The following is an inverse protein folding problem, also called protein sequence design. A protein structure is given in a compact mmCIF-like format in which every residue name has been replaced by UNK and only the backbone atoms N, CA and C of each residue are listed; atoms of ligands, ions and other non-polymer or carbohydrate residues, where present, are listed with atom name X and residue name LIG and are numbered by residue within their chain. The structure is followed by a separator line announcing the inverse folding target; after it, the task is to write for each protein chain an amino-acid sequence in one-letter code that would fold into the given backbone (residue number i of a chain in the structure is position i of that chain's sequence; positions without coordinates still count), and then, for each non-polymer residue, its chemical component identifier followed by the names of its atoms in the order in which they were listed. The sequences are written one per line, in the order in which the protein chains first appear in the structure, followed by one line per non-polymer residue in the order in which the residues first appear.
data_IF_229956037663
#
_entry.id   IF_229956037663
#
_cell.length_a   1.000
_cell.length_b   1.000
_cell.length_c   1.000
_cell.angle_alpha   90.00
_cell.angle_beta   90.00
_cell.angle_gamma   90.00
#
_symmetry.space_group_name_H-M   'P 1'
#
loop_
_entity.id
_entity.type
_entity.pdbx_description
1 polymer ?
#
# COMPACT_ATOMS: atom_id res chain seq x y z
N UNK A 1 9.25 -1.66 31.65
CA UNK A 1 10.06 -0.76 31.42
C UNK A 1 9.32 0.29 30.47
N UNK A 2 9.49 1.55 30.40
CA UNK A 2 8.99 2.51 29.37
C UNK A 2 9.65 3.14 27.72
N UNK A 3 9.21 2.32 27.23
CA UNK A 3 9.73 2.26 25.85
C UNK A 3 9.84 4.06 25.32
N UNK A 4 11.21 4.52 25.39
CA UNK A 4 10.99 5.84 24.60
C UNK A 4 10.53 5.94 23.50
N UNK A 5 9.28 6.44 22.72
CA UNK A 5 8.69 6.17 21.42
C UNK A 5 9.64 7.08 21.23
N UNK A 6 10.05 7.02 19.52
CA UNK A 6 10.93 7.77 18.91
C UNK A 6 10.00 9.02 18.17
N UNK A 7 9.98 10.02 18.25
CA UNK A 7 9.45 10.81 17.47
C UNK A 7 10.33 11.70 16.91
N UNK A 8 9.64 11.81 15.52
CA UNK A 8 10.12 13.10 14.77
C UNK A 8 10.03 14.31 15.53
N UNK A 9 11.32 15.09 14.80
CA UNK A 9 10.91 16.45 15.47
C UNK A 9 10.48 17.66 14.25
N UNK A 10 9.32 17.50 14.19
CA UNK A 10 8.64 18.07 13.12
C UNK A 10 8.45 19.79 13.78
N UNK A 11 9.06 20.43 12.60
CA UNK A 11 9.35 21.84 12.88
C UNK A 11 7.88 22.58 12.21
N UNK A 12 7.52 22.47 11.15
CA UNK A 12 6.26 22.98 10.38
C UNK A 12 5.98 22.06 9.24
N UNK A 13 4.60 22.12 9.03
CA UNK A 13 3.56 21.15 7.92
C UNK A 13 2.82 21.89 7.49
N UNK A 14 3.25 23.10 6.43
CA UNK A 14 2.57 24.27 5.68
C UNK A 14 2.77 23.63 3.99
N UNK A 15 1.85 24.54 3.04
CA UNK A 15 1.56 23.95 2.02
C UNK A 15 1.81 23.00 1.53
N UNK A 16 1.78 22.22 1.78
CA UNK A 16 2.52 21.08 1.12
C UNK A 16 4.02 20.43 1.86
N UNK A 17 4.41 21.32 2.39
CA UNK A 17 6.01 20.96 2.97
C UNK A 17 5.80 20.41 4.26
N UNK A 18 6.67 19.54 4.59
CA UNK A 18 6.96 19.06 6.20
C UNK A 18 8.35 18.98 6.45
N UNK A 19 8.63 19.73 7.68
CA UNK A 19 9.92 20.25 7.93
C UNK A 19 10.34 19.68 9.05
N UNK A 20 11.34 18.85 9.07
CA UNK A 20 12.02 18.08 10.51
C UNK A 20 13.20 18.62 10.76
N UNK A 21 13.76 18.31 11.91
CA UNK A 21 14.41 18.06 12.20
C UNK A 21 15.42 16.78 12.59
N UNK A 22 16.22 16.65 12.09
CA UNK A 22 17.18 15.01 11.97
C UNK A 22 18.20 14.91 13.47
N UNK A 23 18.37 14.11 13.19
CA UNK A 23 18.95 13.69 14.87
C UNK A 23 20.33 14.52 14.83
N UNK A 24 20.98 14.90 13.74
CA UNK A 24 22.28 15.70 13.72
C UNK A 24 21.89 17.13 13.90
N UNK A 25 20.70 17.79 14.36
CA UNK A 25 20.07 19.00 14.18
C UNK A 25 20.34 19.37 12.74
N UNK A 26 19.94 18.93 11.72
CA UNK A 26 20.05 19.67 10.33
C UNK A 26 17.98 19.74 10.11
N UNK A 27 18.02 20.80 9.86
CA UNK A 27 16.80 20.94 9.00
C UNK A 27 16.67 19.85 7.51
N UNK A 28 15.48 19.31 7.34
CA UNK A 28 15.28 18.77 6.43
C UNK A 28 13.36 18.68 5.85
N UNK A 29 13.59 19.12 4.56
CA UNK A 29 12.20 19.42 3.86
C UNK A 29 11.91 18.24 2.92
N UNK A 30 10.20 17.68 3.54
CA UNK A 30 9.91 16.65 2.49
C UNK A 30 8.40 17.22 1.65
N UNK A 31 8.43 16.90 0.73
CA UNK A 31 7.41 17.40 -0.33
C UNK A 31 6.16 16.48 -0.33
N UNK A 32 5.01 16.71 0.03
CA UNK A 32 4.09 16.19 -0.17
C UNK A 32 3.70 15.93 -1.99
N UNK A 33 3.60 14.81 -2.65
CA UNK A 33 3.43 14.23 -4.09
C UNK A 33 2.91 13.76 -4.52
N UNK A 34 1.32 14.20 -4.39
CA UNK A 34 0.21 14.03 -5.32
C UNK A 34 0.07 13.19 -6.65
N UNK A 35 1.28 13.72 -7.23
CA UNK A 35 1.22 13.68 -8.84
C UNK A 35 1.99 12.59 -9.13
N UNK A 36 2.79 11.73 -8.29
CA UNK A 36 3.52 10.83 -8.51
C UNK A 36 2.76 9.40 -8.45
N UNK A 37 2.79 8.11 -9.34
CA UNK A 37 2.55 6.95 -9.66
C UNK A 37 3.70 6.50 -8.58
N UNK A 38 3.55 5.93 -7.41
CA UNK A 38 4.48 4.58 -7.30
C UNK A 38 4.39 3.44 -7.99
N UNK A 39 5.04 2.93 -8.61
CA UNK A 39 4.96 1.76 -9.56
C UNK A 39 6.10 0.51 -8.39
N UNK A 40 5.38 -0.82 -8.69
CA UNK A 40 6.07 -1.89 -7.98
C UNK A 40 5.23 -3.35 -9.29
N UNK A 41 6.57 -4.04 -8.88
CA UNK A 41 6.84 -5.05 -9.52
C UNK A 41 6.68 -6.33 -8.71
N UNK A 42 5.39 -7.08 -8.91
CA UNK A 42 4.77 -7.89 -8.37
C UNK A 42 5.35 -9.65 -8.28
N UNK A 43 5.69 -10.22 -7.32
CA UNK A 43 6.16 -11.70 -7.62
C UNK A 43 5.56 -12.27 -6.44
N UNK A 44 5.78 -13.68 -6.17
CA UNK A 44 5.75 -15.03 -5.84
C UNK A 44 3.54 -14.74 -5.32
N UNK A 45 3.19 -14.66 -5.90
CA UNK A 45 1.27 -13.96 -5.54
C UNK A 45 1.03 -16.00 -5.16
N UNK A 46 0.34 -15.83 -4.62
CA UNK A 46 -0.65 -16.56 -3.63
C UNK A 46 -1.90 -16.65 -3.81
N UNK A 47 -2.60 -17.41 -4.00
CA UNK A 47 -4.20 -17.00 -3.74
C UNK A 47 -4.95 -18.47 -2.31
N UNK A 48 -5.33 -17.48 -1.63
CA UNK A 48 -6.23 -17.69 -0.22
C UNK A 48 -7.42 -17.39 -0.12
N UNK A 49 -8.07 -18.67 1.07
CA UNK A 49 -9.39 -18.34 0.85
C UNK A 49 -9.45 -17.95 2.38
N UNK A 50 -10.09 -16.86 2.95
CA UNK A 50 -9.91 -16.39 4.28
C UNK A 50 -11.21 -16.01 4.75
N UNK A 51 -11.40 -16.48 6.06
CA UNK A 51 -13.07 -16.18 6.47
C UNK A 51 -12.81 -14.76 6.97
N UNK A 52 -12.90 -13.65 6.50
CA UNK A 52 -13.44 -12.07 6.82
C UNK A 52 -14.13 -12.55 8.02
N UNK A 53 -12.89 -11.65 8.97
CA UNK A 53 -12.80 -11.15 10.54
C UNK A 53 -13.65 -10.43 10.57
N UNK A 54 -13.20 -9.03 9.43
CA UNK A 54 -13.15 -7.52 9.24
C UNK A 54 -14.22 -6.88 8.47
N UNK A 55 -15.56 -6.99 8.42
CA UNK A 55 -16.03 -6.33 7.10
C UNK A 55 -16.07 -4.42 7.76
N UNK A 56 -15.90 -3.74 6.66
CA UNK A 56 -16.00 -2.24 7.18
C UNK A 56 -17.20 -2.38 7.07
N UNK A 57 -17.92 -2.07 8.24
CA UNK A 57 -19.47 -1.68 8.50
C UNK A 57 -20.23 -2.16 9.88
N UNK A 58 -20.89 -1.27 10.56
CA UNK A 58 -20.74 -1.70 11.95
C UNK A 58 -22.42 -2.34 11.62
N UNK A 59 -22.96 -2.84 10.53
CA UNK A 59 -23.92 -3.43 10.47
C UNK A 59 -24.45 -4.82 10.68
N UNK A 60 -23.39 -6.08 10.71
CA UNK A 60 -23.82 -7.51 10.68
C UNK A 60 -22.73 -8.15 11.94
N UNK A 61 -22.96 -7.77 12.95
CA UNK A 61 -22.95 -8.79 14.10
C UNK A 61 -23.90 -9.73 13.95
N UNK A 62 -23.11 -10.89 13.18
CA UNK A 62 -24.44 -12.14 13.67
C UNK A 62 -24.14 -13.02 12.17
N UNK A 63 -23.60 -12.82 11.22
CA UNK A 63 -23.57 -14.02 10.12
C UNK A 63 -22.16 -14.41 10.05
N UNK A 64 -22.02 -16.01 9.85
CA UNK A 64 -21.40 -16.91 9.48
C UNK A 64 -19.97 -15.98 8.75
N UNK A 65 -18.66 -16.38 8.39
CA UNK A 65 -17.69 -15.03 8.15
C UNK A 65 -17.83 -16.07 7.14
N UNK A 66 -18.18 -15.13 5.98
CA UNK A 66 -18.05 -15.41 4.12
C UNK A 66 -16.38 -15.72 4.01
N UNK A 67 -16.29 -16.90 3.42
CA UNK A 67 -14.97 -16.52 2.54
C UNK A 67 -15.01 -15.76 1.58
N UNK A 68 -13.77 -15.11 2.04
CA UNK A 68 -12.75 -14.10 0.71
C UNK A 68 -12.03 -14.62 -0.05
N UNK A 69 -12.09 -14.52 -0.88
CA UNK A 69 -11.02 -14.71 -1.98
C UNK A 69 -10.01 -13.43 -1.74
N UNK A 70 -8.35 -13.43 -1.42
CA UNK A 70 -7.63 -12.93 -1.17
C UNK A 70 -6.37 -13.49 -1.98
N UNK A 71 -5.74 -12.21 -2.83
CA UNK A 71 -4.20 -12.44 -3.13
C UNK A 71 -3.33 -11.99 -2.40
N UNK A 72 -2.00 -12.35 -2.03
CA UNK A 72 -1.14 -11.75 -1.63
C UNK A 72 0.47 -12.47 -2.14
N UNK A 73 1.43 -11.41 -2.17
CA UNK A 73 2.76 -11.61 -2.98
C UNK A 73 3.41 -10.53 -1.94
N UNK A 74 4.75 -10.46 -2.94
CA UNK A 74 5.83 -9.34 -2.74
C UNK A 74 5.82 -8.45 -3.58
N UNK A 75 6.18 -7.23 -3.60
CA UNK A 75 6.15 -5.94 -4.34
C UNK A 75 7.59 -5.29 -4.20
N UNK A 76 8.15 -4.86 -4.94
CA UNK A 76 9.62 -4.51 -5.27
C UNK A 76 9.10 -2.94 -5.89
N UNK A 77 9.86 -2.23 -5.50
CA UNK A 77 9.45 -0.50 -5.72
C UNK A 77 10.14 -0.65 -7.34
N UNK A 78 9.61 0.19 -8.72
CA UNK A 78 10.17 0.65 -9.28
C UNK A 78 11.16 1.81 -8.80
N UNK A 79 12.61 1.66 -8.48
CA UNK A 79 13.30 3.03 -7.83
C UNK A 79 13.13 3.28 -6.66
N UNK A 80 14.22 3.79 -5.95
CA UNK A 80 14.19 4.46 -4.96
C UNK A 80 13.79 2.92 -4.11
N UNK A 81 13.17 3.37 -2.37
CA UNK A 81 12.91 3.30 -1.48
C UNK A 81 11.40 3.64 -0.95
N UNK A 82 10.66 3.09 0.25
CA UNK A 82 10.06 3.76 1.12
C UNK A 82 10.37 3.62 2.30
N UNK A 83 10.05 4.89 3.31
CA UNK A 83 10.71 4.92 4.70
C UNK A 83 9.34 5.74 5.48
N UNK A 84 9.49 6.11 6.55
CA UNK A 84 8.92 7.16 7.71
C UNK A 84 9.73 8.16 7.73
N UNK A 85 9.38 9.39 7.60
CA UNK A 85 9.88 10.57 7.86
C UNK A 85 10.32 10.45 9.70
N UNK A 86 11.81 10.76 9.49
CA UNK A 86 12.48 10.87 10.99
C UNK A 86 13.03 9.37 11.48
N UNK A 87 13.14 8.54 10.44
CA UNK A 87 13.24 6.95 10.75
C UNK A 87 13.69 6.66 9.27
N UNK A 88 14.93 6.56 9.28
CA UNK A 88 15.97 6.48 8.33
C UNK A 88 16.14 4.79 7.82
N UNK A 89 16.14 3.79 9.02
CA UNK A 89 16.89 2.77 9.44
C UNK A 89 15.35 1.80 8.91
N UNK A 90 13.86 2.40 8.89
CA UNK A 90 12.82 2.08 8.74
C UNK A 90 12.72 1.94 7.23
N UNK A 91 13.96 2.06 6.36
CA UNK A 91 13.60 1.72 4.58
C UNK A 91 14.02 0.62 3.97
N UNK A 92 12.47 0.64 3.60
CA UNK A 92 12.36 -0.94 2.90
C UNK A 92 12.28 -0.41 1.05
N UNK A 93 13.00 -1.68 0.19
CA UNK A 93 12.97 -1.69 -1.30
C UNK A 93 11.70 -2.43 -1.25
N UNK A 94 11.42 -3.29 -0.68
CA UNK A 94 10.34 -4.89 -1.15
C UNK A 94 9.15 -4.20 0.23
N UNK A 95 7.93 -4.81 -0.18
CA UNK A 95 6.77 -4.53 0.52
C UNK A 95 5.61 -6.05 0.15
N UNK A 96 5.03 -6.69 1.29
CA UNK A 96 4.06 -7.27 1.13
C UNK A 96 3.19 -6.46 0.27
N UNK A 97 2.50 -7.44 0.03
CA UNK A 97 1.13 -6.76 -1.56
C UNK A 97 -0.03 -8.06 -1.22
N UNK A 98 -0.78 -7.08 -1.08
CA UNK A 98 -2.75 -7.66 -1.50
C UNK A 98 -3.49 -7.25 -2.08
N UNK A 99 -4.58 -8.35 -2.76
CA UNK A 99 -5.48 -7.57 -3.06
C UNK A 99 -6.70 -8.75 -2.75
N UNK A 100 -7.54 -7.37 -2.19
CA UNK A 100 -9.23 -8.07 -1.90
C UNK A 100 -10.13 -7.48 -2.79
N UNK A 101 -11.52 -7.98 -2.56
CA UNK A 101 -12.51 -7.52 -3.45
C UNK A 101 -12.87 -6.23 -2.74
N UNK A 102 -13.16 -5.76 -3.18
CA UNK A 102 -13.85 -3.67 -3.20
C UNK A 102 -15.44 -4.75 -2.44
N UNK A 103 -15.51 -3.35 -1.32
CA UNK A 103 -16.46 -3.51 -0.34
C UNK A 103 -17.69 -3.21 -1.43
N UNK A 104 -19.08 -3.28 -1.46
CA UNK A 104 -20.14 -2.86 -2.40
C UNK A 104 -20.89 -1.80 -1.55
N UNK A 105 -20.21 -1.56 0.03
CA UNK A 105 -21.32 -0.69 0.80
C UNK A 105 -20.19 0.36 0.51
N UNK A 106 -18.96 0.56 -0.07
CA UNK A 106 -17.80 1.54 -0.83
C UNK A 106 -18.12 2.02 -1.81
N UNK A 107 -18.22 0.92 -3.01
CA UNK A 107 -18.56 0.99 -4.26
C UNK A 107 -20.26 1.95 -4.57
N UNK A 108 -20.75 1.72 -3.78
CA UNK A 108 -22.14 2.35 -3.31
C UNK A 108 -21.83 3.93 -3.20
N UNK A 109 -21.23 4.20 -2.44
CA UNK A 109 -20.76 5.47 -1.86
C UNK A 109 -20.02 6.12 -2.92
N UNK A 110 -19.18 5.61 -3.51
CA UNK A 110 -18.24 6.01 -4.56
C UNK A 110 -19.39 6.56 -5.00
N UNK A 111 -20.11 5.84 -6.02
CA UNK A 111 -21.20 5.99 -7.06
C UNK A 111 -22.10 6.87 -6.66
N UNK A 112 -22.38 7.35 -5.64
CA UNK A 112 -23.25 8.40 -5.14
C UNK A 112 -22.60 9.80 -5.09
N UNK A 113 -21.37 9.48 -4.96
CA UNK A 113 -20.16 11.07 -4.60
C UNK A 113 -20.04 11.02 -6.28
N UNK A 114 -19.62 10.07 -6.80
CA UNK A 114 -19.81 10.56 -8.49
C UNK A 114 -20.78 10.80 -8.85
N UNK A 115 -21.85 10.92 -8.68
CA UNK A 115 -23.34 11.50 -9.17
C UNK A 115 -23.22 12.43 -8.75
N UNK A 116 -23.11 12.99 -7.48
CA UNK A 116 -22.97 14.51 -6.97
C UNK A 116 -21.74 15.29 -7.77
N UNK A 117 -20.40 14.97 -7.51
CA UNK A 117 -19.63 15.50 -8.54
C UNK A 117 -19.05 15.89 -9.75
N UNK A 118 -19.60 14.92 -10.62
CA UNK A 118 -19.35 14.53 -12.28
C UNK A 118 -17.96 14.08 -12.36
N UNK A 119 -17.59 13.42 -11.42
CA UNK A 119 -16.09 13.05 -11.95
C UNK A 119 -16.39 11.31 -11.89
N UNK A 120 -15.21 10.36 -12.46
CA UNK A 120 -15.33 9.71 -13.18
C UNK A 120 -15.11 8.50 -11.89
N UNK A 121 -15.74 7.37 -12.22
CA UNK A 121 -15.56 6.81 -11.08
C UNK A 121 -14.36 6.00 -10.52
N UNK A 122 -13.28 5.95 -9.41
CA UNK A 122 -12.63 5.02 -8.94
C UNK A 122 -12.97 3.67 -8.07
N UNK A 123 -12.87 3.13 -8.88
CA UNK A 123 -13.78 1.36 -8.65
C UNK A 123 -12.43 0.33 -8.15
N UNK A 124 -11.10 1.20 -7.31
CA UNK A 124 -9.96 0.32 -6.54
C UNK A 124 -9.98 1.39 -5.51
N UNK A 125 -9.28 0.98 -4.52
CA UNK A 125 -8.49 1.44 -3.79
C UNK A 125 -7.28 1.21 -3.38
N UNK A 126 -6.04 1.75 -2.86
CA UNK A 126 -4.78 1.54 -2.47
C UNK A 126 -4.80 2.17 -1.26
N UNK A 127 -3.75 1.02 -0.34
CA UNK A 127 -3.35 1.61 0.90
C UNK A 127 -1.49 1.63 0.71
N UNK A 128 -1.00 2.14 1.49
CA UNK A 128 0.09 1.80 1.94
C UNK A 128 0.58 2.07 2.99
N UNK A 129 1.42 1.55 3.90
CA UNK A 129 1.66 1.54 5.46
C UNK A 129 2.75 0.63 6.29
N UNK A 130 2.90 0.64 7.33
CA UNK A 130 3.85 0.15 7.76
C UNK A 130 3.03 -0.36 9.57
N UNK A 131 2.98 -1.44 9.72
CA UNK A 131 2.50 -1.95 11.21
C UNK A 131 4.19 -2.69 11.90
N UNK A 132 4.20 -1.87 12.78
CA UNK A 132 5.63 -1.79 13.75
C UNK A 132 5.03 -3.09 14.70
N UNK A 133 5.45 -4.42 14.77
CA UNK A 133 5.54 -4.88 15.69
C UNK A 133 6.60 -4.99 16.90
N UNK A 134 6.03 -5.78 17.99
CA UNK A 134 6.78 -4.72 19.54
C UNK A 134 7.95 -5.93 19.36
N UNK A 135 9.29 -5.07 19.42
CA UNK A 135 10.36 -5.75 19.64
C UNK A 135 10.35 -7.10 20.96
N UNK A 136 10.52 -8.13 19.90
CA UNK A 136 10.64 -8.98 21.08
C UNK A 136 10.00 -10.40 20.39
N UNK A 137 9.35 -10.60 19.27
CA UNK A 137 8.99 -11.54 18.92
C UNK A 137 9.48 -12.04 17.57
N UNK A 138 10.38 -11.11 17.03
CA UNK A 138 12.06 -11.12 16.08
C UNK A 138 10.74 -10.88 14.82
N UNK A 139 9.44 -10.58 14.59
CA UNK A 139 9.04 -10.16 13.27
C UNK A 139 9.49 -8.39 13.13
N UNK A 140 10.43 -8.27 11.96
CA UNK A 140 10.78 -7.06 11.14
C UNK A 140 9.28 -6.09 11.32
N UNK A 141 9.37 -4.77 10.85
CA UNK A 141 8.40 -4.10 10.64
C UNK A 141 7.18 -4.28 9.33
N UNK A 142 6.43 -4.68 9.38
CA UNK A 142 5.59 -5.16 8.30
C UNK A 142 5.77 -3.97 7.33
N UNK A 143 6.13 -3.50 6.47
CA UNK A 143 5.48 -2.92 5.22
C UNK A 143 4.59 -3.80 4.13
N UNK A 144 3.59 -2.93 4.00
CA UNK A 144 2.60 -3.43 3.03
C UNK A 144 1.79 -2.59 2.01
N UNK A 145 1.10 -3.34 1.13
CA UNK A 145 0.70 -2.58 0.17
C UNK A 145 -0.83 -3.33 0.07
N UNK A 146 -1.76 -2.69 0.40
CA UNK A 146 -3.52 -3.32 0.25
C UNK A 146 -4.02 -2.39 -1.32
N UNK A 147 -4.57 -3.48 -1.67
CA UNK A 147 -4.88 -3.17 -3.15
C UNK A 147 -6.45 -4.01 -2.96
N UNK A 148 -7.43 -2.85 -3.04
CA UNK A 148 -9.26 -3.68 -3.94
C UNK A 148 -9.14 -3.30 -4.73
N UNK A 149 -10.00 -4.33 -5.52
CA UNK A 149 -10.07 -4.66 -6.70
C UNK A 149 -12.09 -5.09 -6.93
N UNK A 150 -12.20 -4.49 -8.26
CA UNK A 150 -13.46 -5.14 -8.27
C UNK A 150 -13.63 -6.58 -8.91
N UNK A 151 -14.39 -7.52 -8.38
CA UNK A 151 -14.58 -8.97 -8.26
C UNK A 151 -13.83 -9.45 -9.41
N UNK A 152 -14.26 -9.53 -10.57
CA UNK A 152 -13.88 -10.05 -11.99
C UNK A 152 -12.38 -9.80 -12.00
N UNK A 153 -12.10 -8.57 -11.65
CA UNK A 153 -10.42 -8.29 -11.67
C UNK A 153 -10.12 -9.20 -10.93
N UNK A 154 -10.23 -9.77 -9.70
CA UNK A 154 -9.49 -10.51 -8.58
C UNK A 154 -9.68 -11.77 -8.92
N UNK A 155 -10.96 -12.70 -9.76
CA UNK A 155 -10.86 -13.89 -10.30
C UNK A 155 -10.03 -13.76 -11.07
N UNK A 156 -9.76 -12.82 -12.19
CA UNK A 156 -8.99 -13.48 -13.08
C UNK A 156 -7.43 -13.23 -12.54
N UNK A 157 -6.85 -12.26 -11.83
CA UNK A 157 -5.81 -12.76 -11.60
C UNK A 157 -5.78 -14.08 -10.45
N UNK A 158 -6.35 -14.42 -9.09
CA UNK A 158 -6.38 -15.72 -8.59
C UNK A 158 -6.58 -16.62 -9.41
N UNK A 159 -7.00 -17.02 -11.00
CA UNK A 159 -7.41 -17.96 -11.89
C UNK A 159 -6.25 -18.10 -12.17
N UNK A 160 -5.69 -16.45 -13.02
CA UNK A 160 -4.07 -16.75 -13.85
C UNK A 160 -2.79 -17.26 -12.33
N UNK A 161 -2.76 -16.91 -11.25
CA UNK A 161 -1.63 -17.78 -10.00
C UNK A 161 -2.27 -18.96 -9.85
N UNK A 162 -3.37 -19.38 -9.91
CA UNK A 162 -3.68 -21.07 -10.07
C UNK A 162 -3.22 -21.74 -10.98
N UNK A 163 -3.44 -21.51 -11.76
CA UNK A 163 -3.24 -22.00 -12.89
C UNK A 163 -1.70 -21.77 -13.40
N UNK A 164 -0.63 -21.16 -12.46
CA UNK A 164 1.00 -20.63 -12.95
C UNK A 164 0.98 -20.06 -14.75
N UNK A 165 0.00 -19.47 -14.78
CA UNK A 165 -0.02 -18.58 -15.93
C UNK A 165 0.48 -17.13 -15.85
N UNK A 166 0.55 -16.51 -13.97
CA UNK A 166 0.92 -15.61 -14.24
C UNK A 166 2.44 -15.25 -14.32
N UNK A 167 2.41 -14.35 -15.39
CA UNK A 167 3.86 -13.58 -15.10
C UNK A 167 4.15 -12.41 -14.81
N UNK A 168 4.77 -11.72 -15.21
CA UNK A 168 5.43 -10.60 -14.11
C UNK A 168 3.96 -9.64 -14.04
N UNK A 169 3.34 -9.31 -13.21
CA UNK A 169 3.01 -8.12 -12.44
C UNK A 169 3.63 -6.49 -12.37
N UNK A 170 2.78 -5.53 -12.51
CA UNK A 170 3.06 -4.42 -12.79
C UNK A 170 1.86 -3.73 -11.87
N UNK A 171 2.43 -2.42 -10.97
CA UNK A 171 1.21 -1.94 -10.13
C UNK A 171 1.47 -0.58 -9.94
N UNK A 172 0.64 0.48 -10.40
CA UNK A 172 0.89 1.88 -10.39
C UNK A 172 -0.02 2.31 -9.06
N UNK A 173 0.27 2.99 -8.27
CA UNK A 173 -0.48 3.61 -7.61
C UNK A 173 -0.49 5.02 -7.42
N UNK A 174 -1.76 5.81 -7.43
CA UNK A 174 -1.49 7.12 -7.14
C UNK A 174 -2.08 7.31 -5.97
N UNK A 175 -1.10 7.99 -4.97
CA UNK A 175 -1.28 7.78 -3.69
C UNK A 175 -1.51 9.47 -2.80
N UNK A 176 -2.61 9.67 -2.40
CA UNK A 176 -2.01 11.10 -1.39
C UNK A 176 -1.88 10.58 -0.20
N UNK A 177 -1.32 11.56 0.28
CA UNK A 177 -0.41 11.37 1.65
C UNK A 177 1.39 11.00 1.97
N UNK A 178 1.37 10.83 0.51
CA UNK A 178 3.07 10.68 0.33
C UNK A 178 4.09 11.32 -0.13
N UNK A 179 5.18 11.72 0.55
CA UNK A 179 6.06 12.58 0.66
C UNK A 179 7.17 12.05 -0.49
N UNK A 180 7.66 13.24 -0.60
CA UNK A 180 9.31 12.81 -1.51
C UNK A 180 10.07 13.76 -0.46
N UNK A 181 11.40 13.46 -0.86
CA UNK A 181 12.82 14.29 -0.57
C UNK A 181 12.50 15.88 -1.24
N UNK A 182 12.73 16.95 -0.18
CA UNK A 182 12.67 18.32 -0.48
C UNK A 182 14.27 18.63 -1.33
N UNK A 183 14.22 19.44 -2.10
CA UNK A 183 15.61 20.51 -2.44
C UNK A 183 16.44 20.51 -0.71
N UNK A 184 17.88 20.54 -1.51
CA UNK A 184 18.64 19.78 -0.10
C UNK A 184 18.94 18.43 0.36
N UNK A 185 18.19 17.44 0.06
CA UNK A 185 18.27 15.87 0.53
C UNK A 185 19.47 15.27 -1.04
N UNK A 186 20.19 14.42 -0.56
CA UNK A 186 20.86 13.56 -1.73
C UNK A 186 20.37 13.36 -2.91
N UNK A 187 21.10 13.16 -4.16
CA UNK A 187 19.97 13.27 -5.42
C UNK A 187 19.55 11.65 -5.26
N UNK A 188 20.25 10.53 -4.61
CA UNK A 188 19.89 8.88 -4.43
C UNK A 188 18.27 9.14 -3.74
N UNK A 189 17.89 9.93 -2.77
CA UNK A 189 16.78 10.61 -2.20
C UNK A 189 15.87 10.86 -2.68
N UNK A 190 15.99 11.55 -4.03
CA UNK A 190 14.95 12.38 -4.55
C UNK A 190 13.55 11.14 -5.38
N UNK A 191 14.02 10.32 -5.33
CA UNK A 191 13.02 9.05 -5.99
C UNK A 191 12.85 7.99 -4.50
N UNK A 192 13.08 8.16 -3.30
CA UNK A 192 12.39 7.85 -2.39
C UNK A 192 11.37 8.28 -2.10
N UNK A 193 10.26 7.02 -1.20
CA UNK A 193 8.81 7.63 -0.75
C UNK A 193 8.90 7.65 0.73
N UNK A 194 8.21 8.76 1.06
CA UNK A 194 7.99 9.14 2.70
C UNK A 194 6.97 9.12 3.26
N UNK A 195 6.38 8.63 4.35
CA UNK A 195 5.07 8.30 5.13
C UNK A 195 5.61 9.43 6.23
N UNK A 196 4.29 10.12 6.49
CA UNK A 196 4.63 10.84 7.62
C UNK A 196 4.19 10.23 8.99
N UNK A 197 5.21 10.50 9.86
CA UNK A 197 4.95 10.09 11.21
C UNK A 197 3.61 10.28 12.05
N UNK A 198 2.43 10.06 12.66
CA UNK A 198 1.37 10.40 13.51
C UNK A 198 1.16 11.65 13.31
N UNK A 199 0.01 12.02 12.55
CA UNK A 199 -0.42 13.53 13.13
C UNK A 199 -0.70 13.55 14.55
N UNK A 200 -0.87 12.39 15.34
CA UNK A 200 -1.32 12.60 16.88
C UNK A 200 -0.19 13.17 17.66
N UNK A 201 1.28 12.50 16.93
CA UNK A 201 2.12 12.51 18.30
C UNK A 201 3.49 12.90 17.86
N UNK A 202 3.60 12.77 16.40
CA UNK A 202 4.62 12.47 15.79
C UNK A 202 5.64 11.54 15.84
N UNK A 203 5.01 10.66 16.61
CA UNK A 203 5.86 9.24 16.04
C UNK A 203 5.51 8.82 15.21
N UNK A 204 6.78 7.91 14.94
CA UNK A 204 6.96 6.83 13.80
C UNK A 204 6.44 5.42 14.05
N UNK A 205 6.28 5.52 15.12
CA UNK A 205 5.36 3.67 15.72
C UNK A 205 4.22 3.57 14.97
N UNK A 206 3.11 4.50 14.39
CA UNK A 206 2.04 4.55 14.05
C UNK A 206 1.87 5.42 12.91
N UNK A 207 2.56 5.78 12.07
CA UNK A 207 3.19 6.22 11.02
C UNK A 207 1.31 6.68 10.37
N UNK A 208 0.88 7.85 9.96
CA UNK A 208 0.03 8.01 8.08
C UNK A 208 -0.27 7.19 7.53
N UNK A 209 -1.25 6.42 7.24
CA UNK A 209 -0.90 5.19 6.17
C UNK A 209 -1.31 6.64 5.08
N UNK A 210 -0.58 6.31 3.20
CA UNK A 210 -1.01 6.53 2.51
C UNK A 210 -1.95 6.02 1.64
N UNK A 211 -3.23 6.80 1.36
CA UNK A 211 -4.22 6.18 0.49
C UNK A 211 -4.07 6.43 -0.74
N UNK A 212 -5.18 6.16 -1.82
CA UNK A 212 -5.06 6.36 -2.93
C UNK A 212 -5.91 5.46 -3.96
N UNK A 213 -5.94 5.47 -5.08
CA UNK A 213 -6.19 4.41 -6.10
C UNK A 213 -5.60 3.60 -7.18
N UNK A 214 -5.79 2.51 -7.99
CA UNK A 214 -5.24 2.33 -8.67
C UNK A 214 -5.14 2.37 -9.97
N UNK A 215 -3.49 2.83 -10.22
CA UNK A 215 -3.20 3.96 -11.55
C UNK A 215 -3.47 2.89 -12.96
N UNK A 216 -3.06 2.09 -12.44
CA UNK A 216 -2.34 0.99 -13.88
C UNK A 216 -2.26 -0.27 -13.09
N UNK A 217 -2.75 -1.71 -13.09
CA UNK A 217 -2.79 -2.63 -13.05
C UNK A 217 -2.68 -3.82 -14.48
N UNK A 218 -1.11 -4.16 -14.68
CA UNK A 218 -0.94 -4.91 -15.64
C UNK A 218 -0.43 -6.14 -15.07
N UNK A 219 -0.78 -7.56 -16.05
CA UNK A 219 0.03 -8.66 -15.92
C UNK A 219 0.21 -9.39 -16.84
N UNK A 220 1.47 -9.89 -17.49
CA UNK A 220 1.22 -10.28 -18.68
C UNK A 220 0.87 -11.94 -18.23
N UNK A 221 0.22 -12.92 -19.24
CA UNK A 221 -0.34 -14.24 -19.34
C UNK A 221 1.22 -14.73 -19.90
N UNK A 222 1.99 -15.52 -18.58
CA UNK A 222 2.96 -16.07 -18.90
C UNK A 222 2.90 -17.48 -20.28
N UNK A 223 3.16 -17.44 -21.15
CA UNK A 223 2.80 -18.30 -22.58
C UNK A 223 3.35 -19.95 -22.12
N UNK A 224 1.86 -20.68 -22.14
CA UNK A 224 1.81 -21.81 -21.76
C UNK A 224 2.93 -22.79 -22.22
N UNK A 225 4.16 -22.98 -21.07
CA UNK A 225 5.28 -24.39 -21.57
C UNK A 225 4.15 -25.24 -21.68
N UNK A 226 4.43 -26.43 -22.81
CA UNK A 226 3.32 -27.53 -23.20
C UNK A 226 3.48 -28.38 -22.38
N UNK A 227 3.32 -28.27 -21.13
CA UNK A 227 3.57 -29.38 -19.97
C UNK A 227 2.01 -29.55 -18.72
N UNK A 228 1.49 -28.45 -19.12
CA UNK A 228 0.33 -28.83 -18.00
C UNK A 228 -0.93 -28.03 -18.75
N UNK A 229 -1.50 -29.51 -19.47
CA UNK A 229 -3.03 -28.95 -20.08
C UNK A 229 -3.33 -29.99 -18.88
N UNK A 230 -3.50 -29.20 -17.84
CA UNK A 230 -4.85 -30.03 -16.35
C UNK A 230 -5.76 -28.73 -16.10
N UNK A 231 -6.32 -27.51 -17.02
CA UNK A 231 -7.42 -26.67 -16.75
C UNK A 231 -8.64 -26.09 -17.36
N UNK A 232 -9.09 -27.09 -17.86
CA UNK A 232 -10.86 -27.49 -18.20
C UNK A 232 -11.17 -28.66 -17.53
N UNK A 233 -11.82 -28.70 -16.91
CA UNK A 233 -12.90 -29.38 -16.40
C UNK A 233 -13.80 -28.68 -15.57
#
# INVERSE_FOLDING_TARGET
MNQEKTVARVHAEVDNKLVIETHEGLQQTYLLNPNRTMYLHVRHLQVFNEARRFRFGDKELGLAPAMSLYVRGRAALEGGSISVVGDPDNKVHMLGIGFHALDEDIRYRREELVQRQGSAPHYTCARVGVVHHKLGLGNDDDWFVQCELLPDALNAIAHAVSCGTMGEMTVGLALQGIYAAGDGTPQSAKNDWFLRPSRRDNTVEAPEMAQGDIALLSFEQALAHPARQACLS
#
